data_IF_445800472086
#
_entry.id   IF_445800472086
#
_cell.length_a   1.000
_cell.length_b   1.000
_cell.length_c   1.000
_cell.angle_alpha   90.00
_cell.angle_beta   90.00
_cell.angle_gamma   90.00
#
_symmetry.space_group_name_H-M   'P 1'
#
loop_
_entity.id
_entity.type
_entity.pdbx_description
1 polymer ?
#
# COMPACT_ATOMS: atom_id res chain seq x y z
N UNK A 1 31.27 14.11 -4.88
CA UNK A 1 30.58 14.90 -3.66
C UNK A 1 30.35 15.79 -3.63
N UNK A 2 31.53 16.99 -3.31
CA UNK A 2 31.53 18.42 -3.78
C UNK A 2 30.74 18.51 -4.41
N UNK A 3 30.41 18.58 -5.60
CA UNK A 3 29.48 18.93 -6.25
C UNK A 3 28.22 18.87 -6.06
N UNK A 4 27.71 17.36 -5.41
CA UNK A 4 26.39 17.02 -4.64
C UNK A 4 26.28 18.04 -3.58
N UNK A 5 27.17 18.00 -2.92
CA UNK A 5 26.80 19.23 -1.45
C UNK A 5 26.69 20.49 -1.92
N UNK A 6 27.55 20.81 -2.43
CA UNK A 6 27.17 22.09 -3.52
C UNK A 6 25.86 23.06 -3.66
N UNK A 7 25.37 21.58 -4.57
CA UNK A 7 23.91 21.62 -5.02
C UNK A 7 23.12 22.03 -4.39
N UNK A 8 23.45 20.57 -2.99
CA UNK A 8 21.66 20.00 -2.27
C UNK A 8 22.47 20.93 -1.29
N UNK A 9 23.26 21.73 -0.68
CA UNK A 9 22.77 22.01 0.74
C UNK A 9 22.19 23.18 0.99
N UNK A 10 21.60 24.44 -0.33
CA UNK A 10 20.56 24.90 -0.27
C UNK A 10 19.04 24.74 -0.70
N UNK A 11 19.09 23.03 -0.55
CA UNK A 11 17.42 22.97 -0.64
C UNK A 11 16.69 22.63 0.51
N UNK A 12 15.85 22.53 1.32
CA UNK A 12 15.09 22.54 2.03
C UNK A 12 14.76 21.00 2.75
N UNK A 13 14.10 20.30 1.07
CA UNK A 13 13.39 19.34 1.17
C UNK A 13 15.00 18.12 1.07
N UNK A 14 15.80 18.42 1.31
CA UNK A 14 16.95 17.49 1.50
C UNK A 14 17.37 17.41 2.85
N UNK A 15 16.91 16.39 3.64
CA UNK A 15 17.03 16.34 5.16
C UNK A 15 17.53 15.23 5.86
N UNK A 16 18.56 14.94 5.22
CA UNK A 16 20.10 13.87 4.95
C UNK A 16 20.78 13.69 3.98
N UNK A 17 22.13 13.47 4.10
CA UNK A 17 23.38 12.72 3.07
C UNK A 17 23.37 11.40 3.66
N UNK A 18 23.24 10.31 2.76
CA UNK A 18 23.87 9.14 2.85
C UNK A 18 25.00 9.24 1.92
N UNK A 19 25.88 8.86 2.87
CA UNK A 19 27.50 8.79 2.00
C UNK A 19 27.87 7.11 1.51
N UNK A 20 27.23 6.18 1.51
CA UNK A 20 26.87 5.24 1.33
C UNK A 20 25.34 4.26 1.43
N UNK A 21 25.00 3.53 0.62
CA UNK A 21 24.03 2.22 0.76
C UNK A 21 24.18 1.37 1.34
N UNK A 22 24.12 -0.31 0.77
CA UNK A 22 24.26 -1.34 0.96
C UNK A 22 25.48 -1.72 2.08
N UNK A 23 26.48 -1.03 1.59
CA UNK A 23 28.09 -0.77 2.56
C UNK A 23 28.44 0.81 2.81
N UNK A 24 28.76 0.94 4.06
CA UNK A 24 29.76 2.14 4.05
C UNK A 24 30.70 2.47 3.40
N UNK A 25 31.53 3.75 2.92
CA UNK A 25 32.58 4.30 1.92
C UNK A 25 33.75 3.24 3.07
N UNK A 26 34.87 2.86 2.63
CA UNK A 26 36.16 2.37 3.10
C UNK A 26 36.92 3.93 4.08
N UNK A 27 37.55 3.81 5.41
CA UNK A 27 37.20 4.51 6.13
C UNK A 27 37.86 5.79 5.51
N UNK A 28 38.92 5.50 4.91
CA UNK A 28 39.75 6.91 4.14
C UNK A 28 38.94 7.83 3.14
N UNK A 29 38.14 7.02 2.84
CA UNK A 29 36.67 7.45 1.68
C UNK A 29 35.60 8.12 2.60
N UNK A 30 35.50 7.58 3.77
CA UNK A 30 34.69 8.33 4.67
C UNK A 30 35.04 9.72 5.41
N UNK A 31 36.33 9.41 5.82
CA UNK A 31 37.06 10.96 6.30
C UNK A 31 37.06 11.79 5.03
N UNK A 32 37.39 11.39 3.79
CA UNK A 32 36.96 12.77 2.94
C UNK A 32 36.19 13.04 2.82
N UNK A 33 34.88 12.21 2.40
CA UNK A 33 33.39 12.80 2.38
C UNK A 33 32.87 13.84 3.93
N UNK A 34 33.55 13.30 4.99
CA UNK A 34 33.22 14.04 6.24
C UNK A 34 34.17 15.16 5.97
N UNK A 35 35.10 15.39 5.34
CA UNK A 35 36.28 16.45 4.85
C UNK A 35 34.91 17.52 4.26
N UNK A 36 34.59 17.25 3.25
CA UNK A 36 34.08 17.91 2.27
C UNK A 36 32.79 18.63 2.87
N UNK A 37 32.03 17.56 3.69
CA UNK A 37 30.74 18.14 4.26
C UNK A 37 30.91 18.89 4.87
N UNK A 38 32.17 18.99 5.90
CA UNK A 38 32.44 20.29 6.94
C UNK A 38 32.63 20.92 6.14
N UNK A 39 33.25 21.44 5.18
CA UNK A 39 34.19 22.59 4.04
C UNK A 39 32.96 23.05 3.75
N UNK A 40 32.51 22.36 3.18
CA UNK A 40 30.65 22.93 2.28
C UNK A 40 29.97 23.42 3.36
N UNK A 41 29.80 22.95 4.51
CA UNK A 41 29.32 23.35 5.96
C UNK A 41 27.94 22.92 4.98
N UNK A 42 27.51 21.36 5.23
CA UNK A 42 26.24 20.40 5.01
C UNK A 42 25.31 20.91 6.55
N UNK A 43 24.39 21.46 6.27
CA UNK A 43 23.63 21.83 7.23
C UNK A 43 22.30 20.24 8.30
N UNK A 44 22.47 19.64 7.33
CA UNK A 44 21.64 17.91 7.76
C UNK A 44 22.63 17.25 8.51
N UNK A 45 21.34 15.86 8.84
CA UNK A 45 22.64 15.22 9.54
C UNK A 45 23.23 14.13 8.26
N UNK A 46 24.21 12.75 8.76
CA UNK A 46 25.14 12.28 7.71
C UNK A 46 24.87 10.59 8.31
N UNK A 47 24.17 9.92 7.31
CA UNK A 47 24.44 8.32 7.44
C UNK A 47 25.64 7.58 6.62
N UNK A 48 26.11 6.94 7.52
CA UNK A 48 27.52 6.07 6.54
C UNK A 48 26.75 5.06 5.53
N UNK A 49 25.81 4.23 6.15
CA UNK A 49 25.18 3.86 4.93
C UNK A 49 23.81 3.87 4.79
N UNK A 50 23.29 2.98 4.39
CA UNK A 50 21.41 2.70 3.94
C UNK A 50 21.08 1.41 5.33
N UNK A 51 22.26 0.85 5.72
CA UNK A 51 22.61 -0.86 6.03
C UNK A 51 22.87 -0.43 7.78
N UNK A 52 22.55 -1.18 8.72
CA UNK A 52 23.24 -1.34 9.88
C UNK A 52 24.75 -1.40 10.23
N UNK A 53 25.03 -1.37 8.94
CA UNK A 53 26.54 -1.70 9.23
C UNK A 53 27.69 -0.23 9.69
N UNK A 54 28.69 -1.07 10.49
CA UNK A 54 28.70 0.10 11.73
C UNK A 54 30.51 0.09 10.69
N UNK A 55 30.59 1.44 10.99
CA UNK A 55 32.27 1.91 10.61
C UNK A 55 33.12 2.17 11.96
N UNK A 56 34.34 1.80 11.28
CA UNK A 56 35.14 2.70 12.34
C UNK A 56 35.78 4.26 12.56
N UNK A 57 34.53 5.10 11.71
CA UNK A 57 35.22 6.49 11.76
C UNK A 57 33.67 7.23 12.23
N UNK A 58 32.65 6.78 11.75
CA UNK A 58 31.29 7.28 12.21
C UNK A 58 30.54 6.38 13.17
N UNK A 59 30.89 4.97 13.46
CA UNK A 59 30.41 4.52 14.19
C UNK A 59 29.12 3.80 13.41
N UNK A 60 27.84 3.76 14.36
CA UNK A 60 26.53 2.99 14.04
C UNK A 60 25.76 3.82 13.42
N UNK A 61 25.32 3.15 12.18
CA UNK A 61 24.19 4.26 11.57
C UNK A 61 23.03 4.35 11.87
N UNK A 62 22.46 3.16 12.70
CA UNK A 62 21.18 4.06 13.03
C UNK A 62 20.16 3.61 12.30
N UNK A 63 20.50 2.96 11.38
CA UNK A 63 19.17 2.75 10.41
C UNK A 63 19.27 0.96 10.32
N UNK A 64 18.32 0.24 9.34
CA UNK A 64 18.23 -0.82 9.12
C UNK A 64 17.97 -1.36 7.21
N UNK A 65 18.44 -2.15 6.84
CA UNK A 65 18.43 -2.71 5.55
C UNK A 65 18.39 -4.55 5.52
N UNK A 66 17.56 -4.85 6.16
CA UNK A 66 17.30 -6.00 6.53
C UNK A 66 16.17 -7.09 5.70
N UNK A 67 15.50 -6.40 5.12
CA UNK A 67 14.69 -6.60 4.02
C UNK A 67 12.99 -6.64 4.76
N UNK A 68 12.19 -7.23 3.82
CA UNK A 68 12.11 -7.71 2.71
C UNK A 68 11.92 -7.18 1.49
N UNK A 69 12.60 -8.04 0.12
CA UNK A 69 11.89 -7.11 -1.38
C UNK A 69 11.21 -8.37 -2.34
N UNK A 70 10.98 -9.33 -1.46
CA UNK A 70 10.10 -10.69 -1.62
C UNK A 70 8.99 -10.61 -1.06
N UNK A 71 7.11 -11.56 -1.39
CA UNK A 71 6.54 -11.66 -0.84
C UNK A 71 6.40 -12.46 0.87
N UNK A 72 5.83 -11.19 1.51
CA UNK A 72 5.52 -11.34 2.85
C UNK A 72 4.07 -10.96 3.17
N UNK A 73 3.82 -12.02 4.18
CA UNK A 73 1.99 -11.69 4.67
C UNK A 73 2.15 -10.26 5.27
N UNK A 74 0.73 -9.75 5.63
CA UNK A 74 0.69 -8.84 6.21
C UNK A 74 0.81 -8.56 7.70
N UNK A 75 0.52 -9.50 8.52
CA UNK A 75 1.01 -9.67 9.99
C UNK A 75 2.46 -9.61 9.98
N UNK A 76 3.49 -10.15 9.06
CA UNK A 76 5.16 -10.15 9.12
C UNK A 76 5.40 -8.84 9.52
N UNK A 77 4.86 -7.54 9.29
CA UNK A 77 5.68 -6.28 9.26
C UNK A 77 5.23 -5.68 10.79
N UNK A 78 3.71 -6.11 11.53
CA UNK A 78 3.79 -5.83 12.80
C UNK A 78 4.37 -7.18 13.62
N UNK A 79 4.55 -8.33 13.58
CA UNK A 79 4.76 -9.45 14.68
C UNK A 79 6.56 -9.37 14.16
N UNK A 80 7.22 -8.89 13.23
CA UNK A 80 8.42 -9.16 13.28
C UNK A 80 9.41 -7.86 13.83
N UNK A 81 10.01 -8.44 14.73
CA UNK A 81 11.47 -7.38 15.56
C UNK A 81 12.55 -7.83 15.31
N UNK A 82 12.79 -8.43 14.62
CA UNK A 82 14.69 -8.81 13.88
C UNK A 82 15.34 -8.50 13.10
N UNK A 83 13.80 -8.61 11.55
CA UNK A 83 14.36 -8.42 10.38
C UNK A 83 13.74 -7.12 10.25
N UNK A 84 12.58 -7.01 8.77
CA UNK A 84 12.30 -6.45 8.36
C UNK A 84 10.95 -5.01 9.23
N UNK A 85 10.01 -6.21 9.99
CA UNK A 85 8.82 -5.47 11.01
C UNK A 85 8.81 -3.83 11.28
N UNK A 86 8.27 -3.88 12.01
CA UNK A 86 7.78 -2.04 12.54
C UNK A 86 8.89 -1.53 13.89
N UNK A 87 10.19 -1.67 13.76
CA UNK A 87 10.77 -0.76 14.80
C UNK A 87 12.19 -0.79 14.04
N UNK A 88 12.78 0.18 14.48
CA UNK A 88 13.89 1.24 13.98
C UNK A 88 13.89 2.09 12.70
N UNK A 89 15.00 2.27 11.63
CA UNK A 89 14.24 3.59 10.26
C UNK A 89 14.95 2.01 9.36
N UNK A 90 13.61 1.57 8.56
CA UNK A 90 14.03 0.61 7.53
C UNK A 90 14.66 1.22 6.43
N UNK A 91 15.72 1.87 5.74
CA UNK A 91 15.63 2.65 4.83
C UNK A 91 15.25 1.78 3.35
N UNK A 92 15.04 0.67 3.17
CA UNK A 92 14.81 0.08 1.91
C UNK A 92 13.71 -1.34 2.40
N UNK A 93 12.51 -1.39 2.05
CA UNK A 93 11.99 -2.40 2.12
C UNK A 93 10.72 -2.44 1.07
N UNK A 94 9.91 -3.41 0.94
CA UNK A 94 8.41 -3.88 0.75
C UNK A 94 8.43 -4.73 0.60
N UNK A 95 6.42 -5.60 0.04
CA UNK A 95 5.87 -7.39 0.06
C UNK A 95 6.33 -7.41 -0.84
N UNK A 96 7.25 -6.64 -1.79
CA UNK A 96 7.81 -7.64 -2.93
C UNK A 96 6.84 -7.31 -4.06
N UNK A 97 7.05 -8.16 -5.31
CA UNK A 97 6.13 -8.02 -5.99
C UNK A 97 4.85 -6.97 -6.20
N UNK A 98 4.82 -6.43 -7.21
CA UNK A 98 3.59 -5.42 -7.68
C UNK A 98 3.55 -5.44 -8.91
N UNK A 99 2.26 -6.18 -9.45
CA UNK A 99 2.03 -6.77 -10.53
C UNK A 99 1.01 -5.43 -11.53
N UNK A 100 1.16 -4.62 -12.08
CA UNK A 100 0.96 -3.39 -13.14
C UNK A 100 -0.41 -3.70 -13.25
N UNK A 101 -1.62 -2.95 -13.55
CA UNK A 101 -2.97 -2.84 -13.96
C UNK A 101 -3.01 -3.62 -15.31
N UNK A 102 -4.08 -4.61 -16.14
CA UNK A 102 -4.05 -5.02 -16.87
C UNK A 102 -3.63 -3.99 -18.43
N UNK A 103 -4.09 -2.80 -18.32
CA UNK A 103 -3.94 -2.05 -19.21
C UNK A 103 -2.39 -1.65 -19.31
N UNK A 104 -1.93 -1.87 -18.46
CA UNK A 104 -0.59 -1.17 -18.91
C UNK A 104 0.60 -2.45 -18.80
N UNK A 105 0.14 -3.71 -18.55
CA UNK A 105 0.40 -4.91 -19.05
C UNK A 105 0.97 -5.56 -20.37
N UNK A 106 -0.43 -4.64 -20.95
CA UNK A 106 -0.78 -5.20 -22.69
C UNK A 106 -0.12 -4.24 -23.55
N UNK A 107 0.50 -2.88 -22.58
CA UNK A 107 1.50 -2.13 -23.64
C UNK A 107 3.16 -2.94 -23.71
N UNK A 108 3.58 -3.76 -23.04
CA UNK A 108 4.85 -4.31 -22.66
C UNK A 108 4.16 -5.92 -22.71
N UNK A 109 3.78 -6.73 -22.66
CA UNK A 109 3.49 -8.20 -22.78
C UNK A 109 2.93 -8.47 -24.01
N UNK A 110 3.29 -8.92 -24.81
CA UNK A 110 2.68 -9.24 -26.40
C UNK A 110 1.61 -10.31 -25.86
N UNK A 111 0.32 -10.43 -26.91
CA UNK A 111 -1.07 -10.72 -26.15
C UNK A 111 -0.76 -12.41 -26.23
N UNK A 112 0.16 -13.20 -26.73
CA UNK A 112 -0.10 -14.33 -26.73
C UNK A 112 0.61 -14.64 -25.90
N UNK A 113 1.45 -13.82 -24.45
CA UNK A 113 2.50 -14.02 -23.47
C UNK A 113 1.25 -13.74 -22.44
N UNK A 114 0.58 -12.85 -22.64
CA UNK A 114 -0.75 -12.12 -21.67
C UNK A 114 -1.02 -13.25 -20.25
N UNK A 115 -1.06 -14.89 -20.82
CA UNK A 115 -1.55 -15.55 -19.95
C UNK A 115 -1.66 -17.26 -20.18
N UNK A 116 -1.46 -18.13 -19.84
CA UNK A 116 -0.59 -17.90 -18.42
C UNK A 116 0.74 -17.42 -18.14
N UNK A 117 1.48 -17.04 -17.52
CA UNK A 117 2.52 -16.26 -17.26
C UNK A 117 3.51 -17.08 -17.44
N UNK A 118 4.66 -16.28 -18.06
CA UNK A 118 5.65 -17.18 -19.03
C UNK A 118 7.21 -16.32 -18.97
N UNK A 119 7.99 -17.12 -19.37
CA UNK A 119 9.48 -16.02 -19.32
C UNK A 119 9.37 -14.66 -20.25
N UNK A 120 8.57 -14.57 -20.88
CA UNK A 120 8.25 -12.62 -21.21
C UNK A 120 8.04 -11.69 -20.00
N UNK A 121 7.48 -12.49 -19.21
CA UNK A 121 7.29 -11.61 -17.56
C UNK A 121 8.06 -11.40 -17.16
N UNK A 122 8.72 -13.11 -17.04
CA UNK A 122 10.30 -12.82 -15.93
C UNK A 122 11.44 -11.54 -16.51
N UNK A 123 11.80 -11.52 -17.80
CA UNK A 123 11.97 -10.15 -18.17
C UNK A 123 11.86 -9.34 -17.70
N UNK A 124 10.48 -9.18 -17.13
CA UNK A 124 10.33 -7.43 -16.75
C UNK A 124 10.91 -7.54 -15.15
N UNK A 125 10.51 -8.62 -14.57
CA UNK A 125 11.16 -8.62 -13.28
C UNK A 125 12.40 -7.93 -12.76
N UNK A 126 12.83 -8.10 -11.84
CA UNK A 126 14.30 -8.00 -11.21
C UNK A 126 15.52 -9.01 -11.71
N UNK A 127 16.56 -8.07 -11.37
CA UNK A 127 18.13 -9.39 -11.55
C UNK A 127 18.33 -9.77 -10.28
N UNK A 128 19.49 -10.56 -10.81
CA UNK A 128 19.89 -11.39 -9.71
C UNK A 128 19.28 -12.99 -9.01
N UNK A 129 18.65 -12.40 -7.77
CA UNK A 129 18.08 -13.33 -7.17
C UNK A 129 16.37 -13.08 -7.38
N UNK A 130 15.66 -12.19 -8.07
CA UNK A 130 14.68 -11.38 -8.15
C UNK A 130 13.92 -11.03 -9.43
N UNK A 131 14.25 -12.80 -10.16
CA UNK A 131 13.95 -13.36 -11.73
C UNK A 131 12.83 -13.33 -11.89
N UNK A 132 11.66 -13.46 -11.64
CA UNK A 132 10.64 -14.26 -11.27
C UNK A 132 9.75 -13.81 -10.54
N UNK A 133 8.15 -13.95 -10.14
CA UNK A 133 7.03 -13.66 -9.06
C UNK A 133 6.63 -14.63 -8.57
N UNK A 134 7.30 -15.66 -8.74
CA UNK A 134 6.93 -17.12 -8.09
C UNK A 134 6.02 -17.33 -6.71
N UNK A 135 7.61 -16.39 -6.25
CA UNK A 135 6.90 -16.43 -4.31
C UNK A 135 5.32 -15.86 -4.34
N UNK A 136 5.80 -14.35 -4.63
CA UNK A 136 4.32 -13.86 -4.18
C UNK A 136 2.99 -14.36 -5.16
N UNK A 137 3.09 -15.21 -6.09
CA UNK A 137 2.29 -16.36 -6.87
C UNK A 137 1.62 -17.53 -6.12
N UNK A 138 2.87 -18.35 -5.57
CA UNK A 138 2.75 -19.10 -4.46
C UNK A 138 1.66 -18.42 -3.30
N UNK A 139 2.18 -17.39 -2.57
CA UNK A 139 1.30 -16.15 -1.96
C UNK A 139 -0.19 -16.48 -1.88
N UNK A 140 0.03 -15.88 -3.25
CA UNK A 140 -1.28 -15.53 -4.19
C UNK A 140 -2.49 -16.78 -4.08
N UNK A 141 -1.62 -17.58 -4.65
CA UNK A 141 -2.55 -18.98 -4.58
C UNK A 141 -3.23 -19.61 -3.36
N UNK A 142 -2.23 -19.37 -2.50
CA UNK A 142 -2.37 -20.33 -1.58
C UNK A 142 -3.41 -19.41 -0.39
N UNK A 143 -3.52 -18.02 -0.60
CA UNK A 143 -4.34 -17.47 0.10
C UNK A 143 -5.69 -17.29 -0.38
N UNK A 144 -5.82 -16.41 -1.76
CA UNK A 144 -6.93 -16.17 -2.53
C UNK A 144 -7.58 -17.61 -3.62
N UNK A 145 -6.66 -18.26 -3.57
CA UNK A 145 -7.10 -19.64 -4.42
C UNK A 145 -6.39 -19.61 -6.13
N UNK A 146 -6.52 -19.98 -7.09
CA UNK A 146 -5.62 -20.57 -7.97
C UNK A 146 -6.21 -19.32 -9.08
N UNK A 147 -5.52 -18.68 -9.94
CA UNK A 147 -6.17 -17.77 -10.97
C UNK A 147 -6.66 -18.89 -11.83
N UNK A 148 -7.51 -18.41 -12.87
CA UNK A 148 -7.96 -18.74 -13.88
C UNK A 148 -8.12 -18.13 -14.99
N UNK A 149 -7.23 -16.90 -15.00
CA UNK A 149 -7.10 -15.76 -16.43
C UNK A 149 -6.16 -14.76 -15.40
N UNK A 150 -6.02 -13.73 -16.58
CA UNK A 150 -5.30 -12.65 -16.59
C UNK A 150 -5.78 -11.99 -15.41
N UNK A 151 -7.62 -12.07 -15.86
CA UNK A 151 -8.47 -10.66 -15.06
C UNK A 151 -8.29 -11.27 -13.70
N UNK A 152 -8.35 -12.30 -13.26
CA UNK A 152 -8.55 -12.98 -12.25
C UNK A 152 -7.26 -13.19 -11.04
N UNK A 153 -6.35 -13.46 -11.72
CA UNK A 153 -4.94 -12.94 -11.65
C UNK A 153 -4.65 -11.36 -10.84
N UNK A 154 -4.95 -10.37 -11.99
CA UNK A 154 -4.72 -8.90 -11.69
C UNK A 154 -5.68 -8.87 -10.26
N UNK A 155 -6.60 -8.72 -10.47
CA UNK A 155 -7.51 -8.89 -9.29
C UNK A 155 -7.12 -9.29 -8.15
N UNK A 156 -6.47 -10.74 -7.89
CA UNK A 156 -5.61 -11.01 -7.09
C UNK A 156 -4.48 -9.91 -6.43
N UNK A 157 -3.77 -10.14 -7.35
CA UNK A 157 -2.83 -9.07 -7.09
C UNK A 157 -2.65 -7.60 -6.69
N UNK A 158 -3.90 -6.91 -7.06
CA UNK A 158 -3.99 -5.90 -6.39
C UNK A 158 -4.49 -5.81 -5.09
N UNK A 159 -5.42 -7.08 -4.78
CA UNK A 159 -5.61 -6.99 -3.86
C UNK A 159 -5.23 -7.20 -2.50
N UNK A 160 -3.69 -8.52 -3.13
CA UNK A 160 -2.19 -8.74 -2.27
C UNK A 160 -1.84 -7.44 -1.89
N UNK A 161 -1.66 -6.73 -2.82
CA UNK A 161 -0.42 -5.98 -2.69
C UNK A 161 -1.19 -4.20 -2.34
N UNK A 162 -2.49 -4.13 -2.39
CA UNK A 162 -3.12 -3.20 -0.79
C UNK A 162 -3.08 -3.70 -0.11
N UNK A 163 -3.23 -4.71 0.61
CA UNK A 163 -3.26 -5.28 1.92
C UNK A 163 -1.43 -5.73 2.14
N UNK A 164 -0.70 -5.78 1.68
CA UNK A 164 0.70 -5.73 2.23
C UNK A 164 0.81 -4.85 2.46
N UNK A 165 1.07 -3.40 1.22
CA UNK A 165 1.55 -2.31 1.40
C UNK A 165 0.76 -1.39 2.22
N UNK A 166 -0.61 -1.51 2.47
CA UNK A 166 -1.36 -1.17 3.77
C UNK A 166 -0.44 -1.41 4.96
N UNK A 167 -0.79 -2.51 5.30
CA UNK A 167 -0.22 -3.52 6.30
C UNK A 167 1.62 -2.93 6.86
N UNK A 168 2.38 -2.74 5.87
CA UNK A 168 3.65 -2.32 6.30
C UNK A 168 3.53 -1.09 6.84
N UNK A 169 2.71 -0.31 6.48
CA UNK A 169 2.57 1.50 6.57
C UNK A 169 2.14 1.53 7.93
N UNK A 170 1.16 1.09 7.96
CA UNK A 170 -0.13 0.94 9.43
C UNK A 170 1.35 -0.12 10.52
N UNK A 171 2.07 -0.79 10.43
CA UNK A 171 2.75 -1.41 11.35
C UNK A 171 3.80 -0.32 11.57
N UNK A 172 4.23 0.41 10.99
CA UNK A 172 5.19 1.64 11.37
C UNK A 172 4.31 3.12 11.85
N UNK A 173 3.26 2.66 12.06
CA UNK A 173 2.59 4.06 12.22
C UNK A 173 1.97 3.79 13.60
N UNK A 174 1.61 2.26 14.25
CA UNK A 174 1.37 1.72 15.23
C UNK A 174 1.98 1.71 16.16
N UNK A 175 3.14 1.51 15.55
CA UNK A 175 4.85 1.38 16.35
C UNK A 175 5.73 2.66 16.04
N UNK A 176 5.03 3.97 16.32
CA UNK A 176 5.75 5.26 16.33
C UNK A 176 6.06 5.35 18.29
N UNK A 177 6.83 5.83 18.33
CA UNK A 177 8.27 6.12 17.74
C UNK A 177 9.32 4.88 18.32
N UNK A 178 9.37 3.57 18.25
CA UNK A 178 10.08 2.38 18.01
C UNK A 178 10.08 2.16 16.99
N UNK A 179 9.37 2.37 16.04
CA UNK A 179 9.43 2.73 14.84
C UNK A 179 10.14 3.70 14.33
N UNK A 180 10.98 4.30 13.95
CA UNK A 180 11.54 5.60 13.23
C UNK A 180 11.21 5.85 11.77
N UNK A 181 10.92 5.04 11.07
CA UNK A 181 10.44 5.26 9.62
C UNK A 181 10.47 4.03 8.68
N UNK A 182 10.04 4.11 7.48
CA UNK A 182 10.12 2.48 6.78
C UNK A 182 10.10 3.76 4.87
N UNK A 183 11.21 3.43 4.27
CA UNK A 183 10.85 3.55 3.02
C UNK A 183 10.50 2.16 2.04
N UNK A 184 9.32 2.50 1.61
CA UNK A 184 9.03 1.68 0.32
C UNK A 184 9.65 1.52 -0.65
N UNK A 185 10.61 0.39 -0.96
CA UNK A 185 11.25 -0.43 -2.40
C UNK A 185 10.02 -0.13 -3.52
N UNK A 186 10.28 0.00 -4.26
CA UNK A 186 10.28 1.29 -4.74
C UNK A 186 9.21 2.16 -4.79
N UNK A 187 9.00 3.86 -5.06
CA UNK A 187 8.11 4.57 -5.41
C UNK A 187 7.59 3.91 -6.24
N UNK A 188 8.86 3.87 -7.66
CA UNK A 188 8.46 3.72 -8.77
C UNK A 188 9.39 2.82 -9.73
N UNK A 189 9.34 2.07 -11.00
CA UNK A 189 10.61 2.18 -11.29
C UNK A 189 10.92 2.70 -12.32
N UNK A 190 12.12 2.49 -13.62
CA UNK A 190 12.61 3.48 -15.05
C UNK A 190 12.80 2.91 -16.08
N UNK A 191 11.16 1.61 -15.72
CA UNK A 191 10.72 0.86 -17.17
C UNK A 191 9.79 0.10 -16.97
N UNK A 192 8.91 -0.46 -17.48
CA UNK A 192 7.89 -1.67 -17.90
C UNK A 192 8.23 -2.78 -16.81
N UNK A 193 7.85 -2.87 -15.43
CA UNK A 193 8.04 -4.32 -14.76
C UNK A 193 7.41 -4.61 -13.75
N UNK A 194 7.24 -5.74 -12.93
CA UNK A 194 6.33 -6.12 -12.40
C UNK A 194 6.94 -6.14 -10.61
N UNK A 195 7.82 -5.78 -10.55
CA UNK A 195 8.05 -5.56 -8.68
C UNK A 195 8.29 -4.15 -8.45
N UNK A 196 8.36 -4.19 -6.82
CA UNK A 196 8.90 -2.45 -6.35
C UNK A 196 8.07 -1.54 -6.80
N UNK A 197 6.70 -1.10 -7.29
CA UNK A 197 6.18 0.00 -7.02
C UNK A 197 4.99 0.27 -7.08
N UNK A 198 4.79 1.49 -6.55
CA UNK A 198 3.26 2.22 -6.46
C UNK A 198 2.78 2.17 -7.48
N UNK A 199 3.17 3.50 -8.34
CA UNK A 199 2.83 3.34 -9.98
C UNK A 199 3.70 3.14 -10.83
N UNK A 200 3.49 2.42 -11.72
CA UNK A 200 4.22 1.76 -12.96
C UNK A 200 4.49 2.75 -13.44
N UNK A 201 5.44 2.47 -14.72
CA UNK A 201 6.20 3.41 -15.34
C UNK A 201 5.77 4.25 -16.36
N UNK A 202 3.70 4.08 -16.60
CA UNK A 202 3.00 4.76 -17.68
C UNK A 202 2.14 5.65 -16.28
N UNK A 203 2.74 5.76 -14.76
CA UNK A 203 2.46 6.96 -14.33
C UNK A 203 0.77 6.01 -13.47
N UNK A 204 0.57 4.81 -13.55
CA UNK A 204 -0.91 4.77 -13.36
C UNK A 204 -0.55 3.72 -12.16
N UNK A 205 -1.35 4.52 -10.96
CA UNK A 205 -1.31 3.71 -9.96
C UNK A 205 -2.00 2.59 -9.43
N UNK A 206 -1.60 1.50 -8.95
CA UNK A 206 -2.43 0.27 -8.39
C UNK A 206 -2.49 0.02 -7.11
N UNK A 207 -2.87 -1.24 -6.80
CA UNK A 207 -3.44 -1.44 -5.36
C UNK A 207 -2.35 -1.20 -4.39
N UNK A 208 -1.34 -1.78 -4.69
CA UNK A 208 -0.09 -1.00 -3.60
C UNK A 208 0.02 0.45 -3.36
N UNK A 209 -0.38 1.36 -4.64
CA UNK A 209 -0.61 2.85 -4.15
C UNK A 209 -1.52 3.39 -3.43
N UNK A 210 -2.95 2.73 -3.72
CA UNK A 210 -3.88 2.66 -2.71
C UNK A 210 -3.71 2.09 -1.48
N UNK A 211 -3.48 0.73 -0.91
CA UNK A 211 -2.89 0.50 -0.03
C UNK A 211 -1.79 1.51 0.86
N UNK A 212 -0.90 1.92 0.27
CA UNK A 212 0.28 3.12 1.20
C UNK A 212 -0.79 4.35 1.39
N UNK A 213 -1.74 5.16 0.19
CA UNK A 213 -2.74 6.11 0.44
C UNK A 213 -3.36 6.03 1.70
N UNK A 214 -3.77 5.12 2.10
CA UNK A 214 -4.85 4.42 2.79
C UNK A 214 -4.13 4.46 4.44
N UNK A 215 -3.19 4.00 4.32
CA UNK A 215 -2.24 3.68 5.61
C UNK A 215 -1.78 5.01 5.88
N UNK A 216 -1.15 6.53 5.05
CA UNK A 216 -0.59 7.18 5.16
C UNK A 216 -1.75 8.78 5.31
N UNK A 217 -2.93 8.40 5.58
CA UNK A 217 -4.20 9.26 6.05
C UNK A 217 -3.17 10.24 7.44
N UNK A 218 -3.54 11.47 6.77
CA UNK A 218 -3.34 12.46 8.04
C UNK A 218 -3.40 12.42 9.50
N UNK A 219 -4.28 11.54 9.70
CA UNK A 219 -5.23 10.34 10.72
C UNK A 219 -6.43 9.66 10.34
N UNK A 220 -5.53 8.45 10.83
CA UNK A 220 -5.44 7.14 10.30
C UNK A 220 -6.03 6.25 11.49
N UNK A 221 -6.99 5.44 11.38
CA UNK A 221 -7.67 4.21 11.53
C UNK A 221 -7.33 3.13 11.33
N UNK A 222 -6.81 1.91 12.08
CA UNK A 222 -6.42 0.70 11.73
C UNK A 222 -6.74 -0.22 12.16
N UNK A 223 -6.19 -1.59 11.78
CA UNK A 223 -6.34 -2.63 12.27
C UNK A 223 -4.71 -3.26 12.51
N UNK A 224 -4.13 -4.09 13.83
CA UNK A 224 -3.20 -4.79 13.95
C UNK A 224 -3.16 -5.90 14.29
N UNK A 225 -2.88 -6.95 12.95
CA UNK A 225 -3.11 -8.36 12.94
C UNK A 225 -2.46 -9.42 14.25
N UNK A 226 -1.45 -8.66 14.88
CA UNK A 226 -0.83 -9.75 16.13
C UNK A 226 -1.74 -9.05 17.53
N UNK A 227 -2.19 -8.47 17.39
CA UNK A 227 -3.21 -8.59 18.97
C UNK A 227 -4.70 -7.97 18.64
N UNK A 228 -5.42 -8.37 17.58
CA UNK A 228 -6.39 -7.57 17.37
C UNK A 228 -6.68 -6.39 17.47
N UNK A 229 -5.86 -5.00 17.81
CA UNK A 229 -5.97 -3.89 18.38
C UNK A 229 -6.34 -2.56 17.31
N UNK A 230 -7.27 -1.78 17.30
CA UNK A 230 -7.42 -1.06 16.68
C UNK A 230 -6.99 0.11 17.19
N UNK A 231 -5.90 0.84 16.51
CA UNK A 231 -5.48 2.40 16.61
C UNK A 231 -5.99 3.20 15.87
N UNK A 232 -5.52 4.41 16.03
CA UNK A 232 -5.84 5.84 15.68
C UNK A 232 -4.78 6.51 15.54
N UNK A 233 -3.72 6.35 14.26
CA UNK A 233 -2.52 7.08 14.21
C UNK A 233 -2.27 8.61 14.16
N UNK A 234 -2.46 9.51 14.68
CA UNK A 234 -2.47 11.23 14.18
C UNK A 234 -1.29 11.51 13.69
N UNK A 235 -1.03 11.91 12.78
CA UNK A 235 0.03 12.28 12.24
C UNK A 235 0.41 14.08 12.11
N UNK A 236 -0.69 14.82 12.74
CA UNK A 236 -0.61 16.06 12.42
C UNK A 236 -0.32 16.46 13.69
N UNK A 237 0.05 17.99 13.61
CA UNK A 237 0.53 18.65 14.84
C UNK A 237 -0.50 18.59 15.91
N UNK A 238 -1.88 18.72 15.28
CA UNK A 238 -3.15 19.16 16.25
C UNK A 238 -3.67 17.80 17.14
N UNK A 239 -3.83 18.11 18.59
CA UNK A 239 -4.45 17.19 19.29
C UNK A 239 -5.60 17.06 18.89
N UNK A 240 -6.75 16.05 18.76
CA UNK A 240 -8.20 15.65 18.53
C UNK A 240 -8.41 15.40 19.70
N UNK A 241 -10.18 15.87 19.92
CA UNK A 241 -10.72 15.92 21.26
C UNK A 241 -12.07 15.32 20.92
N UNK A 242 -12.75 13.92 21.19
CA UNK A 242 -13.95 13.41 21.34
C UNK A 242 -14.24 12.37 20.24
N UNK A 243 -13.09 12.21 19.96
CA UNK A 243 -12.67 11.14 18.29
C UNK A 243 -13.90 9.68 18.64
N UNK A 244 -15.23 10.13 17.71
CA UNK A 244 -15.63 8.58 17.59
C UNK A 244 -15.37 7.64 17.23
N UNK A 245 -15.42 6.09 17.18
CA UNK A 245 -14.81 5.33 17.01
C UNK A 245 -14.96 3.96 16.76
N UNK A 246 -15.73 3.11 15.65
CA UNK A 246 -16.34 2.37 15.32
C UNK A 246 -15.45 1.31 15.01
N UNK A 247 -16.28 -0.42 15.27
CA UNK A 247 -15.10 -1.71 14.43
C UNK A 247 -17.02 -2.22 14.17
N UNK A 248 -16.97 -2.69 12.72
CA UNK A 248 -17.55 -3.75 12.67
C UNK A 248 -17.25 -5.00 12.09
N UNK A 249 -17.50 -6.60 12.73
CA UNK A 249 -17.53 -7.12 11.96
C UNK A 249 -18.60 -8.05 11.18
N UNK A 250 -17.95 -8.75 9.78
CA UNK A 250 -19.16 -9.12 8.56
C UNK A 250 -18.80 -10.31 8.20
N UNK A 251 -19.49 -10.87 8.38
CA UNK A 251 -19.45 -12.60 7.41
C UNK A 251 -19.19 -12.35 5.98
N UNK A 252 -18.70 -13.28 5.62
CA UNK A 252 -18.00 -12.54 3.87
C UNK A 252 -20.07 -12.46 2.91
N UNK A 253 -20.65 -13.19 3.65
CA UNK A 253 -22.16 -12.56 2.99
C UNK A 253 -22.54 -11.22 3.79
N UNK A 254 -21.77 -10.66 4.19
CA UNK A 254 -22.10 -9.01 4.39
C UNK A 254 -23.07 -8.81 5.64
N UNK A 255 -23.28 -9.89 6.37
CA UNK A 255 -24.01 -10.02 7.83
C UNK A 255 -23.32 -9.56 8.89
N UNK A 256 -23.61 -8.22 9.83
CA UNK A 256 -22.95 -7.90 11.13
C UNK A 256 -23.23 -9.32 12.10
N UNK A 257 -21.96 -9.74 12.60
CA UNK A 257 -21.39 -10.51 13.81
C UNK A 257 -20.99 -9.79 15.02
N UNK A 258 -20.20 -8.73 15.10
CA UNK A 258 -20.27 -7.65 16.09
C UNK A 258 -19.83 -6.60 15.98
N UNK A 259 -20.14 -5.71 16.96
CA UNK A 259 -19.48 -4.41 16.38
C UNK A 259 -18.93 -3.74 18.09
N UNK A 260 -18.23 -3.06 17.87
CA UNK A 260 -17.64 -2.24 19.27
C UNK A 260 -17.40 -0.21 18.49
N UNK A 261 -17.59 0.19 20.02
CA UNK A 261 -17.67 1.71 19.40
C UNK A 261 -17.07 2.11 20.77
N UNK A 262 -16.13 3.41 20.70
CA UNK A 262 -15.38 4.33 21.84
C UNK A 262 -15.49 5.66 21.25
N UNK A 263 -15.02 6.43 22.64
CA UNK A 263 -14.87 8.03 22.05
C UNK A 263 -13.37 7.70 22.98
N UNK A 264 -12.62 8.73 22.44
CA UNK A 264 -11.68 9.36 22.69
C UNK A 264 -10.88 10.42 22.16
N UNK A 265 -9.65 10.73 23.11
CA UNK A 265 -8.68 12.22 22.40
C UNK A 265 -7.72 11.26 22.06
N UNK A 266 -7.10 12.15 21.38
CA UNK A 266 -5.95 11.63 20.45
C UNK A 266 -5.22 12.74 20.71
N UNK A 267 -4.06 12.51 21.38
CA UNK A 267 -2.87 13.21 21.12
C UNK A 267 -1.90 14.03 19.94
N UNK A 268 -1.68 14.86 19.44
CA UNK A 268 -0.91 15.09 18.38
C UNK A 268 0.30 14.06 17.99
N UNK A 269 0.82 14.29 17.01
CA UNK A 269 1.66 13.22 16.42
C UNK A 269 2.09 12.05 17.18
N UNK A 270 0.89 10.98 17.42
CA UNK A 270 0.86 9.54 18.29
C UNK A 270 0.58 9.07 17.29
N UNK A 271 0.29 7.78 18.20
CA UNK A 271 -0.21 6.52 17.81
C UNK A 271 -1.47 6.07 19.41
N UNK A 272 -2.66 6.11 19.21
CA UNK A 272 -3.44 5.08 20.18
C UNK A 272 -4.09 4.68 20.33
N UNK A 273 -3.57 3.57 21.16
CA UNK A 273 -5.11 2.48 21.37
C UNK A 273 -6.55 2.33 21.29
N UNK A 274 -7.34 2.26 21.14
CA UNK A 274 -8.69 2.52 21.05
C UNK A 274 -9.76 1.24 21.78
N UNK A 275 -9.51 -0.09 20.98
CA UNK A 275 -9.47 -0.67 21.73
C UNK A 275 -9.17 -2.48 20.92
N UNK A 276 -9.79 -3.15 21.45
CA UNK A 276 -9.12 -4.76 20.33
C UNK A 276 -10.75 -4.78 19.62
N UNK A 277 -10.53 -5.98 18.64
CA UNK A 277 -11.64 -6.02 17.92
C UNK A 277 -12.39 -7.02 18.80
N UNK A 278 -13.92 -6.89 18.64
CA UNK A 278 -14.68 -8.64 19.39
C UNK A 278 -14.20 -9.86 18.18
N UNK A 279 -14.25 -10.89 19.37
CA UNK A 279 -14.14 -12.14 18.67
C UNK A 279 -15.71 -12.96 18.27
N UNK A 280 -16.97 -12.42 17.66
CA UNK A 280 -17.89 -13.53 17.73
C UNK A 280 -17.26 -15.03 17.08
N UNK A 281 -18.51 -15.92 17.44
CA UNK A 281 -18.63 -17.03 17.14
C UNK A 281 -19.30 -17.49 15.76
N UNK A 282 -19.28 -18.12 15.02
CA UNK A 282 -19.77 -18.30 13.82
C UNK A 282 -19.60 -17.14 12.60
N UNK A 283 -18.08 -17.06 12.71
CA UNK A 283 -17.20 -16.24 11.89
C UNK A 283 -17.59 -17.40 10.43
N UNK A 284 -17.33 -16.77 9.09
CA UNK A 284 -17.08 -17.32 8.28
C UNK A 284 -15.23 -17.56 7.83
N UNK A 285 -14.58 -18.66 7.50
CA UNK A 285 -13.24 -18.54 7.25
C UNK A 285 -12.80 -17.31 6.93
N UNK A 286 -13.32 -16.86 5.77
CA UNK A 286 -13.11 -15.37 5.01
C UNK A 286 -14.16 -14.33 5.79
N UNK A 287 -14.15 -13.05 6.39
CA UNK A 287 -14.93 -12.28 7.11
C UNK A 287 -14.02 -10.58 6.68
N UNK A 288 -15.05 -9.88 7.18
CA UNK A 288 -14.82 -8.96 6.60
C UNK A 288 -14.66 -8.25 8.14
N UNK A 289 -13.71 -7.13 8.23
CA UNK A 289 -13.87 -5.70 9.56
C UNK A 289 -13.95 -4.22 8.86
N UNK A 290 -14.85 -3.62 9.29
CA UNK A 290 -15.02 -2.26 8.75
C UNK A 290 -14.62 -1.49 9.79
N UNK A 291 -13.92 0.20 9.97
CA UNK A 291 -13.61 0.88 10.49
C UNK A 291 -13.54 1.93 10.24
N UNK A 292 -14.39 2.97 11.39
CA UNK A 292 -14.64 4.20 10.95
C UNK A 292 -14.23 5.48 12.00
N UNK A 293 -13.55 6.16 11.84
CA UNK A 293 -13.38 7.35 12.48
C UNK A 293 -14.08 8.40 12.30
N UNK A 294 -14.92 8.76 13.46
CA UNK A 294 -15.84 10.15 12.80
C UNK A 294 -15.05 11.50 14.04
N UNK A 295 -15.13 12.64 13.65
CA UNK A 295 -14.87 13.38 14.31
C UNK A 295 -16.26 13.78 15.17
N UNK A 296 -15.69 14.83 16.75
CA UNK A 296 -16.68 15.04 17.24
C UNK A 296 -18.04 15.63 16.62
N UNK A 297 -18.51 16.50 15.56
CA UNK A 297 -19.50 16.66 14.75
C UNK A 297 -19.40 15.73 13.82
N UNK A 298 -19.59 14.29 13.83
CA UNK A 298 -20.31 13.19 13.08
C UNK A 298 -19.48 13.36 11.78
N UNK A 299 -18.31 13.94 11.08
CA UNK A 299 -17.85 14.00 10.15
C UNK A 299 -16.96 12.95 10.45
N UNK A 300 -17.08 11.81 9.02
CA UNK A 300 -16.59 10.95 8.49
C UNK A 300 -14.66 11.71 8.13
N UNK A 301 -13.65 11.15 8.84
CA UNK A 301 -12.20 11.71 8.97
C UNK A 301 -11.79 10.26 8.52
N UNK A 302 -11.75 8.73 9.46
CA UNK A 302 -10.79 7.96 8.35
C UNK A 302 -12.08 6.83 7.99
N UNK A 303 -12.10 6.08 7.17
CA UNK A 303 -12.45 4.71 6.91
C UNK A 303 -11.38 3.44 6.52
N UNK A 304 -11.31 2.31 7.10
CA UNK A 304 -10.88 1.65 6.43
C UNK A 304 -11.33 0.36 6.92
N UNK A 305 -11.64 -0.85 5.42
CA UNK A 305 -11.59 -1.79 5.22
C UNK A 305 -10.75 -3.15 5.05
N UNK A 306 -11.21 -4.29 5.87
CA UNK A 306 -10.18 -5.50 5.61
C UNK A 306 -11.08 -6.66 5.09
N UNK A 307 -10.21 -7.50 4.85
CA UNK A 307 -10.95 -8.85 4.35
C UNK A 307 -9.52 -9.59 4.81
N UNK A 308 -10.48 -10.52 5.93
CA UNK A 308 -9.74 -11.33 7.34
C UNK A 308 -9.95 -12.64 7.03
N UNK A 309 -9.06 -13.79 7.88
CA UNK A 309 -9.09 -14.92 7.50
C UNK A 309 -9.33 -15.29 9.29
N UNK A 310 -9.77 -16.56 9.31
CA UNK A 310 -9.92 -16.79 10.97
C UNK A 310 -8.80 -17.63 11.04
N UNK A 311 -7.95 -18.61 9.78
CA UNK A 311 -6.73 -19.34 9.79
C UNK A 311 -5.86 -18.09 9.80
N UNK A 312 -4.73 -17.71 10.57
CA UNK A 312 -4.23 -16.95 10.70
C UNK A 312 -2.76 -17.60 9.31
N UNK A 313 -2.51 -16.64 8.56
CA UNK A 313 -0.86 -16.32 8.34
C UNK A 313 0.54 -16.56 9.36
N UNK A 314 1.11 -17.52 9.07
CA UNK A 314 2.39 -17.43 10.45
C UNK A 314 3.81 -17.80 9.36
N UNK A 315 4.92 -17.22 10.09
CA UNK A 315 5.96 -16.78 9.83
C UNK A 315 6.98 -18.32 9.86
N UNK A 316 7.94 -18.57 9.04
CA UNK A 316 8.91 -20.11 9.02
C UNK A 316 10.27 -19.41 9.10
N UNK A 317 10.37 -18.34 10.37
CA UNK A 317 11.71 -18.18 11.08
C UNK A 317 12.81 -18.97 10.97
N UNK A 318 12.75 -20.02 11.41
CA UNK A 318 13.94 -21.17 11.35
C UNK A 318 14.71 -21.47 9.51
N UNK A 319 13.52 -21.06 8.84
CA UNK A 319 13.94 -20.76 7.28
C UNK A 319 14.04 -19.38 6.27
N UNK A 320 13.88 -18.57 7.10
CA UNK A 320 14.44 -17.23 6.67
C UNK A 320 15.78 -17.65 6.21
N UNK A 321 16.78 -17.19 5.25
CA UNK A 321 18.04 -17.54 4.86
C UNK A 321 19.32 -16.83 4.76
N UNK A 322 18.05 -15.54 3.73
CA UNK A 322 18.54 -14.25 3.99
C UNK A 322 18.04 -13.07 4.08
N UNK A 323 18.22 -12.03 3.56
CA UNK A 323 17.10 -10.66 3.32
C UNK A 323 16.19 -10.47 2.54
N UNK A 324 15.54 -11.42 1.92
CA UNK A 324 15.26 -11.40 0.63
C UNK A 324 13.71 -11.54 1.15
N UNK A 325 13.17 -12.13 1.85
CA UNK A 325 11.61 -12.55 2.49
C UNK A 325 12.19 -13.65 3.95
N UNK A 326 11.02 -13.46 4.26
CA UNK A 326 10.57 -14.94 5.17
C UNK A 326 9.79 -16.05 4.75
N UNK A 327 9.56 -17.25 4.43
CA UNK A 327 8.76 -18.42 4.29
C UNK A 327 7.77 -18.25 5.16
N UNK A 328 6.39 -18.36 4.26
CA UNK A 328 5.17 -18.68 5.00
C UNK A 328 5.22 -19.98 5.80
N UNK A 329 4.78 -20.64 6.88
CA UNK A 329 4.48 -21.60 7.15
C UNK A 329 3.28 -22.09 6.95
N UNK A 330 2.08 -21.07 7.84
CA UNK A 330 0.77 -20.88 7.34
C UNK A 330 0.38 -19.96 6.82
N UNK A 331 -0.89 -20.37 5.67
CA UNK A 331 -1.46 -18.95 4.97
C UNK A 331 -3.28 -18.77 5.44
N UNK A 332 -3.35 -17.31 5.46
CA UNK A 332 -5.11 -17.41 5.68
C UNK A 332 -5.30 -17.42 4.58
N UNK A 333 -6.90 -18.06 4.17
CA UNK A 333 -7.60 -18.54 3.35
C UNK A 333 -8.42 -17.09 3.67
N UNK A 334 -8.37 -16.70 2.22
CA UNK A 334 -9.49 -16.00 2.01
C UNK A 334 -10.12 -16.58 0.53
N UNK A 335 -10.27 -17.13 0.30
CA UNK A 335 -10.51 -18.18 -0.95
C UNK A 335 -11.93 -17.62 -1.19
N UNK A 336 -12.79 -17.35 0.00
CA UNK A 336 -14.31 -17.45 -0.19
C UNK A 336 -14.71 -16.11 -0.78
N UNK A 337 -13.60 -15.34 -1.30
CA UNK A 337 -13.66 -13.66 -1.77
C UNK A 337 -14.26 -13.85 -3.47
N UNK A 338 -13.54 -15.09 -3.71
CA UNK A 338 -13.74 -15.53 -4.86
C UNK A 338 -14.93 -16.04 -5.42
N UNK A 339 -16.00 -15.93 -4.62
CA UNK A 339 -17.24 -17.02 -4.51
C UNK A 339 -18.00 -15.11 -3.87
N UNK A 340 -18.04 -14.40 -4.10
CA UNK A 340 -19.23 -13.22 -4.02
C UNK A 340 -19.26 -12.70 -4.99
N UNK A 341 -21.53 -13.14 -4.62
CA UNK A 341 -22.21 -12.79 -5.70
C UNK A 341 -21.76 -11.31 -6.40
N UNK A 342 -21.92 -11.45 -7.55
CA UNK A 342 -21.99 -10.07 -8.09
C UNK A 342 -22.50 -8.82 -7.63
N UNK A 343 -21.81 -7.54 -8.12
CA UNK A 343 -22.01 -6.64 -7.16
C UNK A 343 -23.32 -5.98 -8.22
N UNK A 344 -24.14 -4.77 -7.39
CA UNK A 344 -24.94 -3.84 -7.83
C UNK A 344 -24.72 -2.66 -7.55
N UNK A 345 -24.00 -2.01 -8.34
CA UNK A 345 -23.47 -0.60 -7.65
C UNK A 345 -24.33 0.41 -8.88
N UNK A 346 -25.23 1.62 -8.43
CA UNK A 346 -25.34 2.81 -9.04
C UNK A 346 -24.20 4.11 -9.22
N UNK A 347 -23.39 4.41 -10.28
CA UNK A 347 -23.13 5.35 -10.11
C UNK A 347 -23.21 6.93 -10.83
N UNK A 348 -22.87 7.74 -10.39
CA UNK A 348 -22.89 9.05 -10.79
C UNK A 348 -21.59 10.07 -11.07
N UNK A 349 -21.79 10.57 -11.64
CA UNK A 349 -20.21 11.48 -12.04
C UNK A 349 -20.75 12.92 -11.89
N UNK A 350 -19.81 13.82 -11.53
CA UNK A 350 -20.07 15.12 -11.70
C UNK A 350 -18.57 15.88 -12.15
N UNK A 351 -18.47 16.48 -13.14
CA UNK A 351 -17.61 16.94 -14.03
C UNK A 351 -17.71 18.67 -13.53
N UNK A 352 -16.08 18.79 -13.33
CA UNK A 352 -15.59 20.38 -12.67
C UNK A 352 -14.40 20.87 -13.15
N UNK A 353 -14.17 22.02 -13.79
CA UNK A 353 -12.79 22.26 -14.98
C UNK A 353 -12.66 23.80 -13.92
N UNK A 354 -11.34 24.22 -13.61
CA UNK A 354 -10.84 25.51 -13.24
C UNK A 354 -9.36 26.02 -13.94
N UNK A 355 -9.94 26.28 -15.05
CA UNK A 355 -8.31 27.00 -15.71
C UNK A 355 -8.32 25.02 -16.32
N UNK A 356 -6.94 24.70 -16.83
CA UNK A 356 -6.71 23.74 -16.75
C UNK A 356 -6.32 22.41 -16.05
N UNK A 357 -6.97 22.85 -14.79
CA UNK A 357 -7.34 21.23 -13.56
C UNK A 357 -8.42 21.48 -14.00
N UNK A 358 -8.53 19.96 -14.02
CA UNK A 358 -10.01 19.09 -14.30
C UNK A 358 -10.34 18.22 -13.16
N UNK A 359 -11.21 18.16 -12.59
CA UNK A 359 -11.83 16.77 -11.76
C UNK A 359 -13.46 16.55 -11.91
N UNK A 360 -13.21 15.12 -11.63
CA UNK A 360 -14.61 14.13 -11.50
C UNK A 360 -14.54 14.07 -10.27
N UNK A 361 -16.04 13.99 -9.75
CA UNK A 361 -16.43 13.38 -9.05
C UNK A 361 -17.37 12.24 -9.18
N UNK A 362 -16.72 11.25 -8.57
CA UNK A 362 -17.34 9.72 -8.88
C UNK A 362 -18.45 9.51 -7.58
N UNK A 363 -19.22 9.10 -7.87
CA UNK A 363 -20.21 8.50 -6.38
C UNK A 363 -20.82 7.21 -6.58
N UNK A 364 -20.21 6.54 -5.92
CA UNK A 364 -20.92 4.67 -6.11
C UNK A 364 -21.84 4.14 -4.90
N UNK A 365 -22.82 3.83 -5.35
CA UNK A 365 -23.49 3.35 -4.46
C UNK A 365 -23.47 2.77 -4.42
N UNK A 366 -23.56 1.11 -3.67
CA UNK A 366 -24.23 -0.48 -3.28
C UNK A 366 -24.94 -0.47 -2.96
N UNK A 367 -25.89 -0.98 -4.11
CA UNK A 367 -27.84 -1.08 -3.84
C UNK A 367 -28.23 -2.86 -4.15
N UNK A 368 -27.18 -3.31 -4.12
CA UNK A 368 -27.15 -4.88 -3.55
C UNK A 368 -26.96 -5.23 -2.53
N UNK A 369 -27.01 -6.78 -2.33
CA UNK A 369 -27.03 -7.45 -1.21
C UNK A 369 -25.62 -8.23 -0.79
N UNK A 370 -24.74 -7.93 -1.83
CA UNK A 370 -23.38 -8.54 -1.45
C UNK A 370 -22.57 -7.41 -1.11
N UNK A 371 -21.50 -7.68 -0.65
CA UNK A 371 -20.07 -6.55 -0.47
C UNK A 371 -19.52 -6.18 -1.85
N UNK A 372 -19.69 -5.07 -2.54
CA UNK A 372 -19.12 -4.71 -3.93
C UNK A 372 -17.72 -4.25 -3.14
N UNK A 373 -16.52 -5.18 -3.40
CA UNK A 373 -15.47 -5.48 -2.63
C UNK A 373 -14.02 -4.97 -4.15
N UNK A 374 -13.52 -4.01 -3.42
CA UNK A 374 -12.18 -3.40 -4.25
C UNK A 374 -12.82 -2.73 -5.44
N UNK A 375 -13.67 -2.09 -5.77
CA UNK A 375 -14.23 -1.42 -6.21
C UNK A 375 -13.55 0.05 -6.84
N UNK A 376 -13.03 -0.08 -8.23
CA UNK A 376 -12.07 0.62 -9.54
C UNK A 376 -12.35 1.50 -9.91
N UNK A 377 -12.48 2.98 -9.80
CA UNK A 377 -12.46 3.82 -10.68
C UNK A 377 -11.30 4.11 -11.74
N UNK A 378 -12.11 4.47 -12.76
CA UNK A 378 -10.88 4.70 -13.77
C UNK A 378 -10.99 6.06 -14.59
N UNK A 379 -10.15 6.90 -15.28
CA UNK A 379 -10.58 7.41 -15.98
C UNK A 379 -9.25 7.43 -17.68
N UNK A 380 -10.40 7.01 -18.98
CA UNK A 380 -9.60 6.96 -19.80
C UNK A 380 -10.12 8.17 -21.02
N UNK A 381 -9.18 8.00 -22.65
CA UNK A 381 -8.91 8.89 -22.77
C UNK A 381 -9.78 8.69 -24.17
N UNK A 382 -11.03 8.64 -24.01
CA UNK A 382 -12.38 7.99 -24.84
C UNK A 382 -13.03 7.10 -24.45
N UNK A 383 -13.71 6.11 -24.92
CA UNK A 383 -14.36 4.74 -24.68
C UNK A 383 -13.33 3.68 -25.33
N UNK A 384 -12.67 2.75 -23.91
CA UNK A 384 -11.78 2.00 -25.04
C UNK A 384 -10.44 2.38 -24.89
N UNK A 385 -10.14 3.45 -24.56
CA UNK A 385 -8.75 4.46 -24.64
C UNK A 385 -7.95 4.52 -23.37
N UNK A 386 -6.79 4.78 -23.78
CA UNK A 386 -5.79 4.78 -22.47
C UNK A 386 -6.33 5.34 -21.22
N UNK A 387 -5.52 5.17 -20.61
CA UNK A 387 -5.79 6.11 -18.91
C UNK A 387 -5.28 7.27 -19.22
N UNK A 388 -5.73 8.23 -18.32
CA UNK A 388 -5.64 9.79 -18.30
C UNK A 388 -4.54 9.74 -17.22
N UNK A 389 -3.51 9.74 -17.64
CA UNK A 389 -2.16 10.09 -16.92
C UNK A 389 -1.70 11.16 -16.77
N UNK A 390 -0.96 12.03 -15.82
CA UNK A 390 -0.92 11.63 -14.11
C UNK A 390 -2.64 11.45 -13.89
N UNK A 391 -3.14 11.14 -12.88
CA UNK A 391 -4.18 11.36 -12.42
C UNK A 391 -3.99 10.75 -10.77
N UNK A 392 -4.53 12.41 -10.35
CA UNK A 392 -4.96 11.84 -8.42
C UNK A 392 -6.29 11.50 -8.12
N UNK A 393 -6.44 10.42 -7.21
CA UNK A 393 -8.03 9.76 -6.99
C UNK A 393 -7.48 9.98 -5.13
N UNK A 394 -8.80 10.31 -4.98
CA UNK A 394 -9.24 10.83 -3.46
C UNK A 394 -8.72 9.50 -2.54
N UNK A 395 -9.23 8.66 -3.34
CA UNK A 395 -9.53 7.40 -2.64
C UNK A 395 -9.75 6.08 -4.03
N UNK A 396 -9.20 4.59 -3.81
CA UNK A 396 -9.68 4.25 -4.76
C UNK A 396 -9.35 2.46 -4.63
N UNK A 397 -9.86 1.26 -5.13
CA UNK A 397 -10.12 0.08 -4.85
C UNK A 397 -10.49 0.03 -3.62
N UNK A 398 -11.94 0.58 -3.05
CA UNK A 398 -12.26 0.95 -1.72
C UNK A 398 -13.21 -0.30 -2.02
N UNK A 399 -14.36 -0.47 -0.85
CA UNK A 399 -15.32 -1.66 -0.75
C UNK A 399 -16.67 -1.04 0.02
N UNK A 400 -17.33 -1.61 -0.12
CA UNK A 400 -18.95 -0.74 0.17
C UNK A 400 -20.06 -2.15 0.59
N UNK A 401 -20.27 -2.21 1.47
CA UNK A 401 -21.25 -3.03 2.04
C UNK A 401 -22.45 -2.54 1.40
N UNK A 402 -23.69 -3.52 1.81
CA UNK A 402 -24.85 -3.27 1.17
C UNK A 402 -25.39 -1.67 1.68
N UNK A 403 -25.94 -0.71 0.89
CA UNK A 403 -26.57 0.40 0.88
C UNK A 403 -25.62 1.59 1.46
N UNK A 404 -24.19 1.17 1.35
CA UNK A 404 -23.43 2.08 1.15
C UNK A 404 -23.09 2.97 0.04
N UNK A 405 -22.64 4.22 -0.23
CA UNK A 405 -22.52 4.94 -1.12
C UNK A 405 -20.76 5.63 -0.54
N UNK A 406 -20.04 6.06 -1.70
CA UNK A 406 -18.81 6.64 -1.40
C UNK A 406 -18.70 7.42 -2.48
N UNK A 407 -17.88 8.92 -2.13
CA UNK A 407 -17.96 9.42 -3.96
C UNK A 407 -16.22 9.91 -3.19
N UNK A 408 -15.38 9.66 -4.64
CA UNK A 408 -14.26 9.73 -4.87
C UNK A 408 -14.14 11.01 -5.69
N UNK A 409 -12.73 11.50 -5.83
CA UNK A 409 -12.35 12.69 -6.62
C UNK A 409 -11.07 12.17 -7.44
N UNK A 410 -11.52 12.40 -8.85
CA UNK A 410 -9.75 12.22 -9.66
C UNK A 410 -9.92 14.02 -9.91
N UNK A 411 -8.87 14.28 -10.19
CA UNK A 411 -8.11 15.18 -10.06
C UNK A 411 -6.97 15.23 -11.70
N UNK A 412 -6.86 15.51 -12.46
CA UNK A 412 -5.85 15.62 -13.75
C UNK A 412 -5.92 16.99 -14.58
N UNK A 413 -4.92 16.75 -15.39
CA UNK A 413 -5.02 18.61 -16.46
C UNK A 413 -5.65 18.06 -17.43
N UNK A 414 -5.77 18.91 -18.35
CA UNK A 414 -6.47 18.62 -19.79
C UNK A 414 -5.53 18.66 -20.53
N UNK A 415 -4.08 18.47 -20.15
CA UNK A 415 -3.11 18.18 -21.34
C UNK A 415 -3.27 16.55 -21.13
N UNK A 416 -3.39 16.25 -20.59
CA UNK A 416 -3.29 14.73 -19.69
C UNK A 416 -4.52 14.23 -20.83
N UNK A 417 -5.62 14.57 -21.70
CA UNK A 417 -6.27 13.96 -22.07
C UNK A 417 -6.28 14.03 -23.76
N UNK A 418 -4.84 14.42 -24.04
CA UNK A 418 -4.65 14.67 -25.84
C UNK A 418 -5.56 15.16 -26.61
N UNK A 419 -6.17 15.91 -26.08
CA UNK A 419 -8.02 16.31 -26.92
C UNK A 419 -9.21 15.34 -27.09
N UNK A 420 -8.98 14.18 -25.93
CA UNK A 420 -9.82 13.32 -26.15
C UNK A 420 -10.67 13.72 -24.94
N UNK A 421 -11.99 13.16 -24.87
CA UNK A 421 -12.80 13.22 -24.09
C UNK A 421 -12.95 12.30 -22.92
N UNK A 422 -12.65 12.69 -21.37
CA UNK A 422 -12.31 11.69 -20.33
C UNK A 422 -13.72 10.28 -20.30
N UNK A 423 -13.51 9.69 -20.02
CA UNK A 423 -14.66 8.64 -20.35
C UNK A 423 -14.23 7.81 -18.64
N UNK A 424 -15.02 7.73 -17.82
CA UNK A 424 -15.12 6.94 -16.69
C UNK A 424 -15.27 5.17 -16.85
N UNK A 425 -14.53 4.72 -16.29
CA UNK A 425 -14.69 3.17 -16.63
C UNK A 425 -14.34 2.62 -14.27
N UNK A 426 -15.47 2.04 -14.34
CA UNK A 426 -15.71 1.89 -12.97
C UNK A 426 -15.71 0.10 -12.92
N UNK A 427 -14.81 -0.28 -12.52
CA UNK A 427 -15.00 -2.15 -12.13
C UNK A 427 -14.47 -3.01 -10.78
N UNK A 428 -14.53 -4.27 -10.69
CA UNK A 428 -13.82 -4.27 -9.25
C UNK A 428 -13.95 -5.70 -9.35
N UNK A 429 -13.56 -6.63 -7.53
CA UNK A 429 -13.08 -8.15 -7.55
C UNK A 429 -14.53 -8.39 -8.17
N UNK A 430 -15.68 -8.01 -7.87
CA UNK A 430 -17.09 -8.94 -7.96
C UNK A 430 -17.74 -8.00 -8.57
N UNK A 431 -17.59 -6.87 -9.79
CA UNK A 431 -17.99 -6.24 -10.44
C UNK A 431 -17.78 -5.96 -11.67
N UNK A 432 -18.49 -6.05 -13.05
CA UNK A 432 -18.11 -6.18 -14.28
C UNK A 432 -17.61 -4.59 -14.61
N UNK A 433 -16.57 -4.15 -15.75
CA UNK A 433 -16.70 -3.07 -15.75
C UNK A 433 -18.12 -2.45 -16.45
N UNK A 434 -18.24 -1.22 -16.16
CA UNK A 434 -19.51 -0.20 -16.24
C UNK A 434 -18.67 1.31 -16.76
N UNK A 435 -19.62 1.39 -18.19
CA UNK A 435 -19.13 2.96 -18.38
C UNK A 435 -20.56 3.83 -18.06
N UNK A 436 -20.74 4.36 -16.97
CA UNK A 436 -21.90 5.53 -16.39
C UNK A 436 -21.82 6.33 -17.34
#
# INVERSE_FOLDING_TARGET
MRDQITRLRNHPSVFVFLNGSDNPPPPDVEQMYLGIEKELEWPNPIVSSASAQKTTVTGESGVKMTGPYEYVPPDYWIEDTEAGGAYGYNTETSPGPAIPPRESIEKFIPKDHLWPMDDVWNFHAGGERFTNVNIFTDGLTRRYGEAASLDDYERKAQAMTYDGERAMFEAYGRNKYTATGVIQWMLNNAWPSLIWHLYDYYLVPAGGYFGTKKACEPVHMQYSYDDNSVNVVNSTYEALKGMKVSAKVYNIDAKEKASRNATLDIAEDSSTKAFDVPTPEGLSTTYFLKLQLHDEAGKLVSDNFYWLSTKPDTLDWAKRADTDYTPQKDFADLTALSSLPKAKVKITKLFHASGPNLWMIVTVLNHGDSVAFMVHPRLTRGKDGEDVVPVFWSDNYFSLLPGERKSVTARFDSSSLAGATPELVVDGWNLEPVWP
#
